data_IF_387676239633
#
_entry.id   IF_387676239633
#
_cell.length_a   1.000
_cell.length_b   1.000
_cell.length_c   1.000
_cell.angle_alpha   90.00
_cell.angle_beta   90.00
_cell.angle_gamma   90.00
#
_symmetry.space_group_name_H-M   'P 1'
#
loop_
_entity.id
_entity.type
_entity.pdbx_description
1 polymer ?
#
# COMPACT_ATOMS: atom_id res chain seq x y z
N UNK A 1 29.95 8.95 -11.42
CA UNK A 1 28.93 9.22 -12.86
C UNK A 1 28.75 8.28 -13.62
N UNK A 2 29.79 7.41 -14.68
CA UNK A 2 30.02 6.26 -15.23
C UNK A 2 29.45 5.33 -14.47
N UNK A 3 29.82 4.84 -13.63
CA UNK A 3 29.25 3.73 -12.66
C UNK A 3 27.70 3.89 -12.13
N UNK A 4 27.35 5.62 -11.65
CA UNK A 4 25.89 5.34 -11.56
C UNK A 4 25.38 5.06 -12.57
N UNK A 5 25.46 5.71 -14.07
CA UNK A 5 24.73 5.12 -15.03
C UNK A 5 24.74 3.74 -15.39
N UNK A 6 25.67 2.90 -15.11
CA UNK A 6 25.58 1.85 -15.19
C UNK A 6 24.85 1.28 -14.36
N UNK A 7 24.87 1.93 -12.83
CA UNK A 7 23.30 0.99 -12.20
C UNK A 7 22.51 1.07 -12.20
N UNK A 8 22.20 2.58 -13.19
CA UNK A 8 20.72 2.92 -13.30
C UNK A 8 19.99 2.27 -14.81
N UNK A 9 20.93 1.95 -15.55
CA UNK A 9 20.82 1.23 -16.83
C UNK A 9 20.20 -0.43 -15.98
N UNK A 10 20.91 -0.81 -15.38
CA UNK A 10 20.95 -2.62 -14.51
C UNK A 10 19.61 -2.51 -13.79
N UNK A 11 19.00 -1.30 -13.01
CA UNK A 11 17.96 -1.23 -12.57
C UNK A 11 16.53 -1.07 -13.49
N UNK A 12 16.55 -0.38 -14.66
CA UNK A 12 15.97 -0.40 -15.78
C UNK A 12 15.87 -1.83 -16.58
N UNK A 13 16.67 -2.44 -16.82
CA UNK A 13 16.90 -3.79 -17.75
C UNK A 13 16.06 -4.55 -16.37
N UNK A 14 16.23 -5.04 -15.04
CA UNK A 14 15.79 -5.81 -14.47
C UNK A 14 14.05 -5.33 -14.20
N UNK A 15 13.67 -4.23 -14.41
CA UNK A 15 12.04 -3.04 -13.87
C UNK A 15 12.10 -3.37 -15.34
N UNK A 16 11.99 -3.63 -16.11
CA UNK A 16 11.54 -3.79 -17.87
C UNK A 16 11.22 -5.16 -17.93
N UNK A 17 12.59 -6.23 -17.54
CA UNK A 17 11.91 -7.86 -17.15
C UNK A 17 10.91 -8.34 -16.28
N UNK A 18 10.36 -7.07 -15.57
CA UNK A 18 9.72 -7.14 -14.14
C UNK A 18 7.70 -6.62 -15.19
N UNK A 19 7.66 -6.17 -16.34
CA UNK A 19 6.66 -5.64 -16.22
C UNK A 19 5.89 -6.72 -17.50
N UNK A 20 4.69 -6.90 -16.83
CA UNK A 20 3.38 -7.73 -17.16
C UNK A 20 3.21 -6.72 -18.53
N UNK A 21 2.97 -7.70 -19.86
CA UNK A 21 2.59 -6.77 -20.67
C UNK A 21 0.83 -6.07 -20.72
N UNK A 22 0.63 -6.93 -19.40
CA UNK A 22 -1.35 -7.08 -19.02
C UNK A 22 -1.42 -6.08 -18.05
N UNK A 23 -0.12 -5.06 -17.71
CA UNK A 23 -0.30 -4.58 -16.53
C UNK A 23 -0.71 -5.15 -15.26
N UNK A 24 -0.99 -4.17 -14.25
CA UNK A 24 -1.48 -5.03 -12.68
C UNK A 24 -2.75 -5.86 -12.63
N UNK A 25 -3.10 -6.96 -11.89
CA UNK A 25 -3.99 -7.07 -11.74
C UNK A 25 -5.26 -6.54 -11.39
N UNK A 26 -6.63 -7.01 -11.32
CA UNK A 26 -7.63 -6.32 -10.74
C UNK A 26 -7.36 -6.46 -8.30
N UNK A 27 -6.82 -7.00 -8.76
CA UNK A 27 -6.36 -7.33 -6.69
C UNK A 27 -5.00 -6.56 -6.78
N UNK A 28 -3.75 -5.85 -7.47
CA UNK A 28 -2.97 -5.39 -7.51
C UNK A 28 -3.06 -4.19 -7.59
N UNK A 29 -4.10 -3.79 -8.87
CA UNK A 29 -4.88 -2.24 -8.63
C UNK A 29 -5.64 -2.07 -7.54
N UNK A 30 -6.57 -2.18 -7.05
CA UNK A 30 -7.30 -2.28 -5.84
C UNK A 30 -6.57 -2.44 -4.57
N UNK A 31 -5.07 -3.12 -4.28
CA UNK A 31 -4.09 -2.98 -3.08
C UNK A 31 -3.43 -1.60 -3.46
N UNK A 32 -2.68 -1.59 -4.50
CA UNK A 32 -2.23 -0.24 -4.65
C UNK A 32 -3.38 0.98 -4.65
N UNK A 33 -4.18 0.97 -4.99
CA UNK A 33 -5.24 2.07 -4.62
C UNK A 33 -5.50 2.57 -3.32
N UNK A 34 -5.46 1.00 -2.79
CA UNK A 34 -5.76 1.79 -0.90
C UNK A 34 -4.57 1.88 -0.47
N UNK A 35 -3.25 1.85 -0.91
CA UNK A 35 -2.35 2.67 -0.26
C UNK A 35 -1.87 3.90 -0.54
N UNK A 36 -2.42 4.15 -2.19
CA UNK A 36 -2.42 5.45 -2.15
C UNK A 36 -3.20 6.33 -1.95
N UNK A 37 -4.70 5.94 -1.39
CA UNK A 37 -5.44 6.61 -0.58
C UNK A 37 -4.83 6.78 0.92
N UNK A 38 -4.42 6.03 1.34
CA UNK A 38 -3.39 5.89 2.86
C UNK A 38 -2.46 7.31 2.20
N UNK A 39 -1.43 7.23 2.01
CA UNK A 39 -0.36 7.78 1.53
C UNK A 39 -0.56 9.72 0.88
N UNK A 40 -1.97 9.60 0.36
CA UNK A 40 -2.85 10.76 0.06
C UNK A 40 -3.12 11.71 1.66
N UNK A 41 -3.72 10.85 2.76
CA UNK A 41 -4.20 11.15 3.62
C UNK A 41 -3.02 11.66 4.27
N UNK A 42 -1.54 11.35 4.22
CA UNK A 42 -0.54 11.67 4.62
C UNK A 42 0.42 13.22 4.51
N UNK A 43 0.08 12.84 2.87
CA UNK A 43 0.18 13.82 2.28
C UNK A 43 -0.35 15.56 2.63
N UNK A 44 -1.61 14.83 2.34
CA UNK A 44 -2.59 16.28 2.63
C UNK A 44 -2.63 16.97 4.27
N UNK A 45 -1.53 16.38 5.14
CA UNK A 45 -1.32 16.51 6.66
C UNK A 45 -0.18 16.86 6.71
N UNK A 46 0.68 17.00 5.42
CA UNK A 46 1.98 17.18 5.60
C UNK A 46 2.22 18.60 5.08
N UNK A 47 3.29 19.17 5.36
CA UNK A 47 3.55 20.68 4.52
C UNK A 47 5.05 20.37 3.20
N UNK A 48 4.85 21.03 2.25
CA UNK A 48 5.46 21.09 1.07
C UNK A 48 7.63 20.67 1.71
N UNK A 49 7.74 21.41 3.01
CA UNK A 49 9.09 20.36 3.57
C UNK A 49 9.09 19.37 3.75
N UNK A 50 8.30 18.74 3.94
CA UNK A 50 7.58 17.44 4.66
C UNK A 50 7.88 16.26 3.66
N UNK A 51 7.17 16.84 2.27
CA UNK A 51 6.66 15.51 1.39
C UNK A 51 7.82 14.27 0.70
N UNK A 52 8.79 14.95 1.02
CA UNK A 52 10.03 13.42 0.94
C UNK A 52 10.01 12.64 1.83
N UNK A 53 10.02 13.13 3.33
CA UNK A 53 9.72 11.96 3.97
C UNK A 53 8.65 11.52 4.81
N UNK A 54 7.45 12.28 4.37
CA UNK A 54 6.40 11.59 4.29
C UNK A 54 6.35 10.46 3.16
N UNK A 55 6.99 10.38 2.13
CA UNK A 55 6.76 9.20 0.86
C UNK A 55 7.44 8.20 0.87
N UNK A 56 8.80 8.82 1.99
CA UNK A 56 9.75 7.87 2.55
C UNK A 56 9.31 6.64 3.17
N UNK A 57 7.94 7.17 4.09
CA UNK A 57 6.96 6.21 5.19
C UNK A 57 6.45 5.10 3.88
N UNK A 58 6.33 5.12 3.04
CA UNK A 58 5.89 4.40 2.36
C UNK A 58 6.53 3.01 1.60
N UNK A 59 6.42 1.91 2.51
CA UNK A 59 8.25 1.61 2.17
C UNK A 59 6.98 0.09 1.60
N UNK A 60 5.58 -0.40 1.71
CA UNK A 60 5.05 -1.74 1.06
C UNK A 60 5.48 -2.12 -0.77
N UNK A 61 6.12 -0.74 -1.30
CA UNK A 61 6.72 -0.90 -2.65
C UNK A 61 7.70 -1.60 -3.48
N UNK A 62 8.07 -0.97 -2.02
CA UNK A 62 10.13 -1.83 -2.04
C UNK A 62 10.14 -3.16 -1.03
N UNK A 63 8.92 -3.98 -1.40
CA UNK A 63 8.70 -5.61 -0.52
C UNK A 63 9.00 -5.46 0.72
N UNK A 64 8.91 -4.28 1.26
CA UNK A 64 8.89 -4.62 2.97
C UNK A 64 8.06 -5.66 3.35
N UNK A 65 7.99 -5.91 5.10
CA UNK A 65 6.76 -6.40 5.44
C UNK A 65 5.69 -5.92 6.21
N UNK A 66 5.42 -4.11 5.89
CA UNK A 66 4.60 -2.83 5.82
C UNK A 66 4.30 -2.00 4.77
N UNK A 67 3.16 -1.78 4.72
CA UNK A 67 3.05 -0.89 3.22
C UNK A 67 3.25 0.40 3.85
N UNK A 68 3.24 1.03 4.83
CA UNK A 68 3.84 2.26 5.98
C UNK A 68 4.87 2.33 7.01
N UNK A 69 5.75 3.20 7.21
CA UNK A 69 6.41 2.06 8.43
C UNK A 69 7.31 4.16 8.71
N UNK A 70 6.57 4.23 9.76
CA UNK A 70 7.50 5.81 10.75
C UNK A 70 9.15 5.01 11.78
N UNK A 71 9.14 5.53 12.51
CA UNK A 71 10.31 5.09 13.48
C UNK A 71 9.74 3.56 15.01
N UNK A 72 8.26 4.53 14.89
CA UNK A 72 8.02 4.07 16.07
C UNK A 72 6.70 3.19 15.95
N UNK A 73 5.82 3.41 14.45
CA UNK A 73 4.74 2.75 14.04
C UNK A 73 4.86 1.94 12.45
N UNK A 74 4.12 1.28 12.15
CA UNK A 74 3.80 0.93 11.08
C UNK A 74 1.70 0.48 10.98
N UNK A 75 1.59 0.46 9.58
CA UNK A 75 0.49 0.53 9.24
C UNK A 75 0.36 -0.51 8.15
N UNK A 76 -0.16 -1.59 7.95
CA UNK A 76 -0.89 -2.24 6.82
C UNK A 76 -1.85 -1.82 6.49
N UNK A 77 -2.37 -2.06 4.78
CA UNK A 77 -3.51 -1.33 4.64
C UNK A 77 -4.22 -2.42 3.80
N UNK A 78 -5.14 -2.60 4.29
CA UNK A 78 -6.37 -4.11 3.39
C UNK A 78 -7.31 -3.36 3.26
N UNK A 79 -7.48 -3.76 1.55
CA UNK A 79 -8.76 -2.98 0.86
C UNK A 79 -9.53 -4.29 0.54
N UNK A 80 -11.16 -3.98 0.89
CA UNK A 80 -11.93 -5.05 0.70
C UNK A 80 -13.02 -4.70 -0.36
N UNK A 81 -13.48 -4.94 -1.24
CA UNK A 81 -14.51 -5.04 -2.54
C UNK A 81 -16.03 -5.73 -2.62
N UNK A 82 -16.12 -6.66 -0.99
CA UNK A 82 -17.13 -7.62 -1.52
C UNK A 82 -17.97 -7.29 -0.65
N UNK A 83 -19.42 -7.18 -0.97
CA UNK A 83 -20.76 -7.00 -0.30
C UNK A 83 -20.28 -7.34 1.31
N UNK A 84 -19.68 -8.67 1.76
CA UNK A 84 -19.44 -8.98 3.31
C UNK A 84 -18.15 -8.40 3.02
N UNK A 85 -17.58 -7.02 3.42
CA UNK A 85 -16.49 -6.53 3.52
C UNK A 85 -15.43 -7.27 5.33
N UNK A 86 -16.09 -8.07 5.85
CA UNK A 86 -15.62 -8.64 7.16
C UNK A 86 -14.77 -9.36 7.01
N UNK A 87 -13.83 -9.87 6.09
CA UNK A 87 -12.69 -10.61 6.22
C UNK A 87 -11.48 -10.19 5.30
N UNK A 88 -10.31 -9.93 5.47
CA UNK A 88 -8.84 -9.55 5.34
C UNK A 88 -7.89 -10.76 4.90
N UNK A 89 -7.83 -11.04 4.00
CA UNK A 89 -6.60 -11.73 3.88
C UNK A 89 -4.96 -10.74 4.43
N UNK A 90 -4.66 -12.29 5.30
CA UNK A 90 -3.01 -11.69 5.37
C UNK A 90 -2.01 -12.53 4.74
N UNK A 91 -1.12 -11.90 4.19
CA UNK A 91 -0.34 -12.60 3.37
C UNK A 91 1.46 -12.69 3.53
N UNK A 92 1.09 -12.92 4.71
CA UNK A 92 2.40 -13.61 5.59
C UNK A 92 2.45 -13.46 7.10
N UNK A 93 3.27 -14.21 7.70
CA UNK A 93 3.39 -14.05 9.12
C UNK A 93 4.08 -12.96 9.65
N UNK A 94 4.72 -12.14 8.44
CA UNK A 94 5.30 -10.89 9.55
C UNK A 94 4.62 -9.60 9.10
N UNK A 95 3.54 -9.69 8.18
CA UNK A 95 2.63 -8.51 7.69
C UNK A 95 1.78 -7.29 9.31
N UNK A 96 2.00 -8.91 10.42
CA UNK A 96 0.92 -8.06 11.73
C UNK A 96 2.17 -8.72 12.98
N UNK A 97 3.52 -8.87 12.93
CA UNK A 97 4.27 -8.83 13.07
C UNK A 97 4.82 -7.20 14.40
N UNK A 98 4.84 -7.24 15.25
CA UNK A 98 5.20 -6.05 15.88
C UNK A 98 6.45 -5.77 16.33
N UNK A 99 7.05 -6.70 16.58
CA UNK A 99 8.71 -7.32 17.16
C UNK A 99 9.31 -5.80 17.12
N UNK A 100 9.44 -5.06 15.80
CA UNK A 100 10.06 -4.40 15.38
C UNK A 100 9.64 -2.80 15.88
N UNK A 101 8.22 -2.32 16.00
CA UNK A 101 7.39 -1.05 16.09
C UNK A 101 6.74 -1.47 17.33
N UNK A 102 6.50 -0.13 18.14
CA UNK A 102 5.72 -0.42 19.38
C UNK A 102 4.50 -0.11 18.82
N UNK A 103 4.31 0.36 17.58
CA UNK A 103 2.92 0.88 17.45
C UNK A 103 2.28 0.16 16.09
N UNK A 104 1.63 -1.20 16.03
CA UNK A 104 1.37 -1.39 14.24
C UNK A 104 -0.29 -1.73 14.37
N UNK A 105 -0.88 -0.96 12.98
CA UNK A 105 -2.22 -0.24 12.92
C UNK A 105 -2.76 -1.49 11.31
N UNK A 106 -3.95 -2.03 11.83
CA UNK A 106 -3.98 -2.10 10.24
C UNK A 106 -5.25 -1.12 9.68
N UNK A 107 -4.93 -0.72 8.49
CA UNK A 107 -5.57 0.62 8.12
C UNK A 107 -7.22 -0.35 7.01
N UNK A 108 -8.46 -0.79 7.07
CA UNK A 108 -9.05 -1.41 6.76
C UNK A 108 -10.42 -0.28 5.60
N UNK A 109 -10.00 -0.35 4.59
CA UNK A 109 -10.34 0.43 3.16
C UNK A 109 -11.46 -0.44 2.91
N UNK A 110 -13.16 -0.40 2.65
CA UNK A 110 -13.87 -0.86 1.85
C UNK A 110 -14.74 -0.17 0.53
N UNK A 111 -14.17 -0.71 -0.52
CA UNK A 111 -14.47 -0.04 -1.74
C UNK A 111 -16.00 -0.78 -2.35
N UNK A 112 -16.39 0.01 -3.21
CA UNK A 112 -17.73 -0.20 -4.22
C UNK A 112 -16.27 -0.10 -5.16
N UNK A 113 -16.69 -0.80 -6.16
CA UNK A 113 -16.07 -0.99 -7.48
C UNK A 113 -17.29 -0.91 -8.36
N UNK A 114 -17.10 0.45 -9.20
CA UNK A 114 -18.12 0.41 -10.77
C UNK A 114 -17.04 0.94 -12.04
N UNK A 115 -17.72 0.67 -13.11
CA UNK A 115 -17.47 1.05 -14.44
C UNK A 115 -17.08 2.81 -14.86
N UNK A 116 -18.33 3.26 -13.58
CA UNK A 116 -18.82 4.54 -14.11
C UNK A 116 -18.92 6.00 -13.54
N UNK A 117 -18.67 5.08 -11.94
CA UNK A 117 -18.71 6.38 -11.10
C UNK A 117 -17.68 5.71 -9.76
N UNK A 118 -16.91 7.09 -9.49
CA UNK A 118 -15.66 6.73 -8.34
C UNK A 118 -14.47 7.52 -8.85
N UNK A 119 -13.50 7.34 -8.40
CA UNK A 119 -12.15 7.67 -8.31
C UNK A 119 -11.39 6.36 -9.29
N UNK A 120 -10.86 6.42 -10.42
CA UNK A 120 -10.11 5.33 -10.72
C UNK A 120 -8.16 5.67 -10.68
N UNK A 121 -7.56 4.33 -10.12
CA UNK A 121 -6.17 3.93 -10.39
C UNK A 121 -5.28 5.55 -10.83
N UNK A 122 -5.49 5.73 -11.99
CA UNK A 122 -5.18 7.00 -12.81
C UNK A 122 -4.98 8.28 -12.09
N UNK A 123 -6.38 8.67 -11.57
CA UNK A 123 -7.49 9.39 -11.10
C UNK A 123 -6.38 9.85 -9.96
N UNK A 124 -6.06 9.11 -8.96
CA UNK A 124 -5.29 9.50 -7.65
C UNK A 124 -3.72 9.53 -7.58
N UNK A 125 -3.29 9.10 -8.41
CA UNK A 125 -2.06 9.06 -8.90
C UNK A 125 -1.69 10.45 -9.82
N UNK A 126 -2.59 10.93 -10.63
CA UNK A 126 -2.89 12.48 -11.21
C UNK A 126 -2.75 13.26 -9.84
N UNK A 127 -3.71 13.05 -8.85
CA UNK A 127 -4.07 14.20 -8.06
C UNK A 127 -2.98 14.22 -7.20
N UNK A 128 -2.20 12.79 -6.64
CA UNK A 128 -0.70 12.68 -5.92
C UNK A 128 0.80 13.92 -6.71
N UNK A 129 0.61 13.21 -7.73
CA UNK A 129 1.67 14.38 -8.59
C UNK A 129 1.12 15.76 -8.60
N UNK A 130 -0.26 16.49 -9.18
CA UNK A 130 -0.29 17.49 -8.87
C UNK A 130 0.14 18.29 -7.45
N UNK A 131 -0.56 17.29 -6.11
CA UNK A 131 -0.11 17.86 -4.99
C UNK A 131 1.34 17.78 -4.82
N UNK A 132 2.14 17.18 -5.28
CA UNK A 132 3.82 17.31 -5.06
C UNK A 132 4.44 18.17 -6.35
N UNK A 133 3.60 18.79 -7.22
CA UNK A 133 3.88 19.77 -8.08
C UNK A 133 5.18 20.51 -8.43
N UNK A 134 5.05 20.91 -6.74
CA UNK A 134 5.70 22.31 -6.11
C UNK A 134 7.00 21.82 -5.71
N UNK A 135 7.32 20.41 -5.53
CA UNK A 135 8.65 19.50 -5.09
C UNK A 135 8.74 19.15 -5.92
N UNK A 136 10.05 19.32 -6.38
CA UNK A 136 10.83 18.03 -7.47
C UNK A 136 11.28 17.38 -7.06
N UNK A 137 12.26 16.94 -5.92
CA UNK A 137 12.56 15.62 -5.33
C UNK A 137 11.65 14.56 -5.23
N UNK A 138 10.18 15.64 -4.35
CA UNK A 138 8.68 14.58 -3.96
C UNK A 138 8.66 14.10 -4.87
N UNK A 139 8.20 14.67 -6.02
CA UNK A 139 7.63 14.21 -7.23
C UNK A 139 8.54 12.97 -7.81
N UNK A 140 9.99 12.92 -8.23
CA UNK A 140 10.72 11.94 -8.80
C UNK A 140 10.44 10.62 -7.80
N UNK A 141 10.57 10.65 -6.29
CA UNK A 141 10.85 9.82 -5.40
C UNK A 141 9.48 9.36 -5.58
N UNK A 142 8.14 9.85 -5.43
CA UNK A 142 6.74 9.48 -6.23
C UNK A 142 6.69 8.68 -7.36
N UNK A 143 7.15 8.89 -8.45
CA UNK A 143 7.52 8.35 -9.55
C UNK A 143 7.85 7.14 -9.87
N UNK A 144 9.83 7.04 -8.91
CA UNK A 144 10.51 6.26 -8.28
C UNK A 144 9.37 5.14 -7.51
N UNK A 145 8.50 5.06 -6.43
CA UNK A 145 7.67 4.70 -5.98
C UNK A 145 6.45 4.11 -6.72
N UNK A 146 5.80 4.41 -7.97
CA UNK A 146 5.07 4.06 -8.50
C UNK A 146 5.46 2.84 -9.70
N UNK A 147 6.83 3.07 -10.08
CA UNK A 147 7.43 2.42 -10.74
C UNK A 147 7.98 0.73 -10.12
N UNK A 148 8.38 1.03 -8.69
CA UNK A 148 8.48 -0.39 -8.28
C UNK A 148 7.49 -1.13 -7.60
N UNK A 149 6.20 -0.28 -7.56
CA UNK A 149 4.71 -0.66 -7.59
C UNK A 149 4.46 -1.30 -9.04
N UNK A 150 5.06 -1.20 -9.92
CA UNK A 150 4.93 -1.98 -11.13
C UNK A 150 3.31 -0.65 -12.35
N UNK A 151 3.64 0.15 -11.64
CA UNK A 151 2.55 1.34 -12.12
C UNK A 151 3.25 2.07 -13.09
N UNK A 152 2.96 1.51 -14.02
CA UNK A 152 3.74 1.55 -15.85
C UNK A 152 2.82 3.07 -16.74
N UNK A 153 3.04 4.36 -16.43
CA UNK A 153 2.59 5.14 -17.10
C UNK A 153 1.64 4.84 -18.33
N UNK A 154 2.25 4.31 -19.34
CA UNK A 154 1.92 3.70 -20.40
C UNK A 154 0.61 2.36 -20.30
N UNK A 155 0.55 2.08 -18.97
CA UNK A 155 -0.49 1.14 -18.69
C UNK A 155 -1.71 1.70 -18.03
N UNK A 156 -2.08 3.16 -17.73
CA UNK A 156 -3.06 3.74 -17.60
C UNK A 156 -4.38 3.30 -18.17
N UNK A 157 -4.44 3.21 -19.13
CA UNK A 157 -5.29 2.62 -20.46
C UNK A 157 -5.95 1.76 -19.93
N UNK A 158 -5.42 0.52 -18.98
CA UNK A 158 -6.00 -0.24 -18.86
C UNK A 158 -6.60 -0.56 -17.34
N UNK A 159 -6.64 0.52 -16.59
CA UNK A 159 -6.71 0.76 -15.46
C UNK A 159 -7.92 2.38 -14.92
N UNK A 160 -8.83 2.75 -16.49
CA UNK A 160 -9.39 3.65 -16.48
C UNK A 160 -10.48 3.69 -16.44
N UNK A 161 -11.24 1.85 -16.69
CA UNK A 161 -12.67 2.03 -16.31
C UNK A 161 -12.89 1.37 -15.33
N UNK A 162 -12.18 1.09 -14.16
CA UNK A 162 -12.28 0.98 -12.92
C UNK A 162 -12.46 1.16 -12.33
N UNK A 163 -13.61 2.25 -11.56
CA UNK A 163 -13.58 3.14 -10.51
C UNK A 163 -13.92 2.57 -9.14
N UNK A 164 -13.39 3.18 -8.00
CA UNK A 164 -13.56 3.04 -6.67
C UNK A 164 -14.34 3.85 -6.08
N UNK A 165 -15.05 3.60 -4.97
CA UNK A 165 -16.05 4.57 -3.98
C UNK A 165 -15.64 3.79 -3.09
N UNK A 166 -15.13 5.11 -1.81
CA UNK A 166 -14.87 4.71 -0.69
C UNK A 166 -16.13 4.25 0.32
N UNK A 167 -16.63 3.18 0.77
CA UNK A 167 -18.00 2.49 1.40
C UNK A 167 -17.31 3.11 3.00
N UNK A 168 -16.65 2.71 3.71
CA UNK A 168 -15.87 2.55 4.64
C UNK A 168 -14.57 2.53 5.00
N UNK A 169 -14.25 3.12 5.77
CA UNK A 169 -12.49 3.41 6.54
C UNK A 169 -12.59 2.94 7.67
N UNK A 170 -11.70 2.20 8.55
CA UNK A 170 -11.64 1.70 9.99
C UNK A 170 -10.00 1.58 9.83
N UNK A 171 -9.32 1.98 11.16
CA UNK A 171 -8.28 1.57 11.94
C UNK A 171 -8.31 0.62 13.11
N UNK A 172 -7.46 -0.68 13.12
CA UNK A 172 -7.52 -1.35 14.30
C UNK A 172 -6.07 -1.04 14.60
N UNK A 173 -5.83 -1.27 16.00
CA UNK A 173 -4.47 -1.45 16.57
C UNK A 173 -4.16 -2.72 16.65
N UNK A 174 -3.09 -3.14 16.23
CA UNK A 174 -2.82 -4.80 16.66
C UNK A 174 -2.06 -4.30 18.35
N UNK A 175 -2.95 -5.35 19.10
CA UNK A 175 -2.55 -5.40 20.20
C UNK A 175 -2.20 -6.90 20.19
N UNK A 176 -1.42 -7.40 21.85
CA UNK A 176 -1.76 -8.74 21.67
C UNK A 176 -2.56 -10.04 21.21
N UNK A 177 -3.77 -9.89 21.74
CA UNK A 177 -4.88 -10.82 21.35
C UNK A 177 -5.51 -10.45 20.04
N UNK A 178 -5.04 -9.44 19.66
CA UNK A 178 -5.37 -9.37 17.56
C UNK A 178 -5.28 -10.39 17.08
N UNK A 179 -6.29 -10.73 16.68
CA UNK A 179 -6.64 -12.35 15.88
C UNK A 179 -5.00 -12.15 14.73
N UNK A 180 -3.89 -13.10 15.02
CA UNK A 180 -2.74 -13.02 14.05
C UNK A 180 -2.15 -14.19 14.31
N UNK A 181 -0.96 -14.70 13.16
CA UNK A 181 -0.34 -15.72 13.12
C UNK A 181 1.60 -14.79 12.77
N UNK A 182 2.30 -14.80 14.11
CA UNK A 182 3.90 -14.45 13.70
C UNK A 182 4.42 -15.22 13.60
N UNK A 183 5.84 -14.75 13.23
CA UNK A 183 6.86 -15.93 13.09
C UNK A 183 7.11 -16.92 13.99
N UNK A 184 7.06 -16.31 15.58
CA UNK A 184 7.20 -17.34 16.73
C UNK A 184 6.31 -18.24 16.89
N UNK A 185 4.96 -18.39 16.36
CA UNK A 185 4.06 -18.90 16.57
C UNK A 185 3.95 -20.36 15.57
N UNK A 186 5.05 -20.19 14.63
CA UNK A 186 4.96 -21.33 13.74
C UNK A 186 6.17 -21.97 13.99
N UNK A 187 6.36 -23.73 13.78
CA UNK A 187 6.81 -24.62 13.35
C UNK A 187 8.22 -24.51 12.69
N UNK A 188 9.40 -24.80 12.48
CA UNK A 188 10.63 -24.72 12.00
C UNK A 188 10.27 -25.00 10.95
N UNK A 189 10.79 -24.64 9.70
CA UNK A 189 10.73 -25.33 8.69
C UNK A 189 9.01 -24.75 7.69
N UNK A 190 8.26 -24.00 8.66
CA UNK A 190 6.98 -23.56 8.03
C UNK A 190 7.18 -21.80 7.78
N UNK A 191 7.16 -21.01 6.93
CA UNK A 191 6.59 -20.20 6.24
C UNK A 191 5.80 -19.69 4.99
N UNK A 192 5.70 -17.94 5.00
CA UNK A 192 4.50 -17.88 4.10
C UNK A 192 3.58 -17.73 4.27
N UNK A 193 2.90 -17.88 5.83
CA UNK A 193 1.74 -18.75 6.18
C UNK A 193 0.64 -17.23 5.63
N UNK A 194 -0.46 -18.28 4.93
CA UNK A 194 -1.35 -17.06 4.27
C UNK A 194 -2.87 -17.54 5.07
N UNK A 195 -3.15 -15.96 5.71
CA UNK A 195 -4.47 -16.34 6.40
C UNK A 195 -5.98 -15.62 6.53
N UNK A 196 -7.05 -15.51 7.15
CA UNK A 196 -7.84 -14.91 7.00
C UNK A 196 -8.51 -14.17 8.49
N UNK A 197 -8.39 -12.81 8.47
CA UNK A 197 -9.01 -12.98 9.78
C UNK A 197 -10.39 -12.02 9.94
N UNK A 198 -11.55 -12.76 10.35
CA UNK A 198 -12.90 -12.02 10.41
C UNK A 198 -12.84 -10.55 11.05
N UNK A 199 -12.49 -9.72 10.49
CA UNK A 199 -12.22 -7.74 10.84
C UNK A 199 -13.30 -7.50 11.62
N UNK A 200 -14.24 -7.83 11.32
CA UNK A 200 -15.91 -7.69 11.93
C UNK A 200 -15.94 -8.00 13.34
N UNK A 201 -14.91 -9.49 13.83
CA UNK A 201 -14.56 -9.61 15.54
C UNK A 201 -13.94 -8.60 16.20
N UNK A 202 -13.03 -8.05 15.46
CA UNK A 202 -12.00 -6.87 16.08
C UNK A 202 -12.28 -5.90 16.26
N UNK A 203 -13.60 -5.65 16.46
CA UNK A 203 -14.52 -4.19 16.79
C UNK A 203 -13.38 -3.42 18.55
N UNK A 204 -13.09 -4.47 19.10
CA UNK A 204 -12.04 -3.87 20.61
C UNK A 204 -11.05 -3.12 20.30
N UNK A 205 -10.70 -3.65 19.56
CA UNK A 205 -8.98 -2.86 18.56
C UNK A 205 -9.55 -1.30 18.06
N UNK A 206 -10.41 -1.29 17.47
CA UNK A 206 -10.98 -0.13 16.90
C UNK A 206 -10.50 1.37 17.57
N UNK A 207 -9.48 2.01 16.67
CA UNK A 207 -9.14 3.25 17.12
C UNK A 207 -9.46 4.41 16.30
N UNK A 208 -9.98 5.89 16.99
CA UNK A 208 -10.09 6.86 16.01
C UNK A 208 -9.42 7.14 15.27
N UNK A 209 -9.54 8.05 14.19
CA UNK A 209 -8.70 8.59 12.57
C UNK A 209 -7.82 9.65 13.35
#
# INVERSE_FOLDING_TARGET
MAQEVVNQLHRWKDLFGKIKFEGLSKEEQQGLYGELVFLRKLLNRSSNDTYVSTLQLWTGVEKTNKDFQGDNWAVEVKTTSTNNAQFITINGERQLDNSLVAHLFVYHLVLEVSKTNGESLPMIVSEIKALLSGNVPALCIFEEKLIEAKYISCHEFLYAERFYKKRSEKYYKVLADFPRIMENDLRNGVSNVVYVISIGMCDEHLVPE
#
